data_IF_916425211973
#
_entry.id   IF_916425211973
#
_cell.length_a   1.000
_cell.length_b   1.000
_cell.length_c   1.000
_cell.angle_alpha   90.00
_cell.angle_beta   90.00
_cell.angle_gamma   90.00
#
_symmetry.space_group_name_H-M   'P 1'
#
loop_
_entity.id
_entity.type
_entity.pdbx_description
1 polymer ?
#
# COMPACT_ATOMS: atom_id res chain seq x y z
N UNK A 1 1.96 5.22 29.67
CA UNK A 1 2.16 4.23 29.20
C UNK A 1 2.01 3.03 28.24
N UNK A 2 2.88 2.86 27.53
CA UNK A 2 3.37 2.37 25.76
C UNK A 2 2.36 0.60 25.76
N UNK A 3 1.03 0.54 25.65
CA UNK A 3 0.20 -0.62 25.63
C UNK A 3 0.49 -1.18 24.80
N UNK A 4 1.25 -2.16 23.89
CA UNK A 4 1.04 -2.76 22.75
C UNK A 4 -0.05 -3.66 22.37
N UNK A 5 -0.88 -3.57 21.47
CA UNK A 5 -1.99 -4.75 20.74
C UNK A 5 -1.74 -5.39 19.94
N UNK A 6 -1.36 -6.97 20.46
CA UNK A 6 -1.18 -7.94 19.20
C UNK A 6 -2.62 -9.02 19.10
N UNK A 7 -3.29 -9.33 17.96
CA UNK A 7 -3.84 -9.70 17.38
C UNK A 7 -3.47 -10.94 16.91
N UNK A 8 -3.75 -12.44 17.14
CA UNK A 8 -3.51 -13.37 16.36
C UNK A 8 -4.19 -14.45 16.30
N UNK A 9 -4.59 -14.71 14.74
CA UNK A 9 -5.86 -15.82 14.27
C UNK A 9 -5.11 -16.96 13.47
N UNK A 10 -5.81 -18.13 13.57
CA UNK A 10 -5.07 -19.12 13.52
C UNK A 10 -5.24 -20.02 12.08
N UNK A 11 -6.41 -19.01 11.40
CA UNK A 11 -6.82 -19.33 10.21
C UNK A 11 -6.89 -17.92 9.15
N UNK A 12 -8.52 -17.81 9.17
CA UNK A 12 -9.24 -17.05 8.38
C UNK A 12 -9.59 -15.39 9.42
N UNK A 13 -9.36 -13.96 8.53
CA UNK A 13 -9.83 -13.06 9.91
C UNK A 13 -10.47 -12.11 7.80
N UNK A 14 -12.01 -12.13 8.80
CA UNK A 14 -12.74 -11.00 7.67
C UNK A 14 -13.23 -9.69 8.36
N UNK A 15 -13.00 -8.79 7.88
CA UNK A 15 -13.46 -7.78 8.74
C UNK A 15 -14.75 -6.99 7.19
N UNK A 16 -15.87 -6.75 7.84
CA UNK A 16 -17.14 -5.90 7.01
C UNK A 16 -17.01 -4.61 7.59
N UNK A 17 -17.26 -3.60 7.31
CA UNK A 17 -17.61 -2.05 7.83
C UNK A 17 -18.57 -1.92 6.35
N UNK A 18 -20.17 -1.52 7.05
CA UNK A 18 -21.00 -1.11 6.25
C UNK A 18 -20.73 0.14 5.59
N UNK A 19 -20.21 1.43 6.05
CA UNK A 19 -19.87 2.84 5.45
C UNK A 19 -18.77 3.20 5.40
N UNK A 20 -18.07 3.35 6.41
CA UNK A 20 -16.27 3.98 6.64
C UNK A 20 -15.93 3.35 7.42
N UNK A 21 -14.68 2.50 7.24
CA UNK A 21 -13.75 2.51 7.69
C UNK A 21 -12.46 3.66 7.38
N UNK A 22 -11.84 3.70 8.77
CA UNK A 22 -10.68 4.95 9.37
C UNK A 22 -9.49 4.16 10.14
N UNK A 23 -8.27 3.92 9.37
CA UNK A 23 -7.18 3.47 9.98
C UNK A 23 -6.29 4.89 10.30
N UNK A 24 -5.97 5.26 11.64
CA UNK A 24 -4.82 6.65 11.90
C UNK A 24 -3.96 6.24 12.49
N UNK A 25 -3.02 6.22 12.01
CA UNK A 25 -1.74 5.71 13.03
C UNK A 25 -0.97 6.56 12.53
N UNK A 26 0.21 6.95 13.65
CA UNK A 26 0.78 8.14 13.94
C UNK A 26 2.04 7.83 13.67
N UNK A 27 3.21 6.93 12.97
CA UNK A 27 4.55 6.23 12.67
C UNK A 27 3.92 6.34 11.31
N UNK A 28 3.74 4.67 11.06
CA UNK A 28 3.55 3.61 10.07
C UNK A 28 2.67 2.51 9.96
N UNK A 29 2.39 2.09 8.65
CA UNK A 29 1.32 1.34 8.43
C UNK A 29 1.91 0.47 7.92
N UNK A 30 2.05 -1.25 7.99
CA UNK A 30 2.72 -2.42 7.01
C UNK A 30 1.93 -3.01 6.80
N UNK A 31 1.31 -3.15 5.32
CA UNK A 31 0.50 -4.90 4.90
C UNK A 31 1.25 -5.39 4.21
N UNK A 32 1.64 -6.81 5.12
CA UNK A 32 2.90 -7.94 4.58
C UNK A 32 2.27 -9.05 3.92
N UNK A 33 2.50 -9.97 3.34
CA UNK A 33 2.18 -10.82 3.06
C UNK A 33 3.33 -11.44 2.37
N UNK A 34 4.04 -12.23 2.72
CA UNK A 34 5.13 -13.42 2.40
C UNK A 34 6.58 -12.32 2.39
N UNK A 35 6.64 -12.25 0.80
CA UNK A 35 7.57 -11.72 0.31
C UNK A 35 7.25 -9.85 -0.20
N UNK A 36 5.52 -9.76 -0.27
CA UNK A 36 4.69 -8.82 -1.03
C UNK A 36 4.82 -7.60 0.05
N UNK A 37 4.93 -6.31 0.27
CA UNK A 37 4.88 -5.29 1.28
C UNK A 37 4.35 -4.13 1.09
N UNK A 38 3.50 -3.84 1.48
CA UNK A 38 2.66 -2.36 1.27
C UNK A 38 3.01 -1.33 2.85
N UNK A 39 3.65 -0.37 2.75
CA UNK A 39 4.08 0.44 3.73
C UNK A 39 3.53 2.03 3.41
N UNK A 40 3.40 2.55 4.34
CA UNK A 40 2.88 4.35 4.53
C UNK A 40 3.41 4.58 5.85
N UNK A 41 4.13 5.87 6.04
CA UNK A 41 4.81 6.51 6.68
C UNK A 41 4.41 7.49 7.39
N UNK A 42 4.48 8.21 8.16
CA UNK A 42 4.16 9.51 8.76
C UNK A 42 4.31 10.52 7.74
N UNK A 43 5.84 10.67 6.69
CA UNK A 43 6.31 11.78 6.15
C UNK A 43 5.73 11.59 4.91
N UNK A 44 4.25 10.90 4.46
CA UNK A 44 3.58 10.60 3.41
C UNK A 44 4.68 9.53 1.87
N UNK A 45 5.22 9.02 2.88
CA UNK A 45 6.42 8.37 2.04
C UNK A 45 5.50 6.51 1.64
N UNK A 46 5.10 6.11 0.88
CA UNK A 46 4.63 5.04 0.51
C UNK A 46 5.07 4.42 -0.55
N UNK A 47 5.52 2.83 -0.03
CA UNK A 47 6.59 2.15 -0.64
C UNK A 47 5.36 0.61 -1.10
N UNK A 48 5.26 0.58 -2.40
CA UNK A 48 5.08 -1.12 -2.76
C UNK A 48 5.98 -2.31 -3.44
N UNK A 49 5.75 -3.43 -2.27
CA UNK A 49 6.73 -4.20 -3.16
C UNK A 49 6.16 -5.18 -3.23
N UNK A 50 6.54 -6.18 -4.19
CA UNK A 50 6.03 -7.50 -5.04
C UNK A 50 6.73 -8.04 -6.10
N UNK A 51 6.23 -9.64 -6.53
CA UNK A 51 7.20 -9.98 -7.58
C UNK A 51 6.96 -9.36 -8.97
N UNK A 52 4.84 -9.24 -8.66
CA UNK A 52 4.59 -9.05 -9.80
C UNK A 52 3.38 -7.06 -9.62
N UNK A 53 2.98 -7.04 -9.99
CA UNK A 53 2.23 -5.09 -9.55
C UNK A 53 1.47 -4.74 -11.28
N UNK A 54 0.13 -5.45 -10.79
CA UNK A 54 -0.46 -5.04 -11.84
C UNK A 54 -1.84 -3.34 -11.86
N UNK A 55 -2.09 -3.49 -12.32
CA UNK A 55 -2.03 -1.43 -11.80
C UNK A 55 -3.27 -1.76 -12.97
N UNK A 56 -4.58 -1.73 -12.60
CA UNK A 56 -5.67 -2.07 -14.03
C UNK A 56 -6.75 -0.63 -13.75
N UNK A 57 -7.14 0.25 -14.01
CA UNK A 57 -7.96 1.23 -14.45
C UNK A 57 -8.90 1.38 -15.04
N UNK A 58 -10.61 1.36 -14.75
CA UNK A 58 -11.52 1.52 -15.94
C UNK A 58 -11.35 2.95 -15.82
N UNK A 59 -11.30 3.91 -15.55
CA UNK A 59 -11.63 5.41 -15.80
C UNK A 59 -9.65 6.26 -16.29
N UNK A 60 -8.83 7.31 -15.69
CA UNK A 60 -7.85 7.32 -15.93
C UNK A 60 -7.10 7.14 -14.51
N UNK A 61 -5.79 7.48 -15.15
CA UNK A 61 -4.49 6.96 -13.83
C UNK A 61 -3.76 8.65 -14.01
N UNK A 62 -3.62 9.46 -13.06
CA UNK A 62 -2.99 10.37 -13.41
C UNK A 62 -2.11 10.82 -12.43
N UNK A 63 -0.40 10.20 -13.13
CA UNK A 63 0.70 10.35 -11.96
C UNK A 63 1.30 11.88 -12.51
N UNK A 64 1.77 12.62 -11.51
CA UNK A 64 2.16 14.09 -11.64
C UNK A 64 3.00 14.04 -10.22
N UNK A 65 4.48 14.58 -10.35
CA UNK A 65 5.37 14.83 -9.57
C UNK A 65 5.99 16.18 -9.56
N UNK A 66 6.03 17.20 -8.62
CA UNK A 66 6.77 18.61 -8.73
C UNK A 66 8.23 18.25 -9.00
N UNK A 67 8.76 17.16 -8.72
CA UNK A 67 10.29 16.55 -9.82
C UNK A 67 10.33 15.43 -10.08
N UNK A 68 11.00 14.97 -10.44
CA UNK A 68 11.03 13.80 -11.24
C UNK A 68 10.31 12.42 -11.37
N UNK A 69 9.82 12.12 -12.09
CA UNK A 69 9.11 10.31 -12.71
C UNK A 69 10.47 9.46 -12.46
N UNK A 70 10.91 8.74 -11.63
CA UNK A 70 12.04 7.71 -12.18
C UNK A 70 11.12 6.29 -12.74
N UNK A 71 11.32 5.76 -14.14
CA UNK A 71 10.52 4.53 -14.18
C UNK A 71 11.72 4.07 -15.03
N UNK A 72 11.79 2.85 -14.74
CA UNK A 72 12.87 1.55 -14.81
C UNK A 72 12.38 0.46 -15.31
N UNK A 73 11.99 0.41 -16.78
CA UNK A 73 11.41 -1.07 -17.51
C UNK A 73 12.38 -1.44 -18.40
N UNK A 74 12.57 -2.94 -18.42
CA UNK A 74 13.16 -3.25 -19.82
C UNK A 74 12.58 -3.32 -21.13
N UNK A 75 11.03 -3.20 -20.86
CA UNK A 75 9.96 -2.38 -21.96
C UNK A 75 9.00 -1.43 -21.42
N UNK A 76 8.84 -0.36 -21.98
CA UNK A 76 7.43 0.43 -21.45
C UNK A 76 6.70 0.93 -22.78
N UNK A 77 5.65 0.60 -22.84
CA UNK A 77 4.91 0.42 -24.12
C UNK A 77 3.85 2.35 -23.80
N UNK A 78 4.12 3.40 -24.33
CA UNK A 78 3.44 4.73 -23.95
C UNK A 78 2.71 4.70 -25.67
N UNK A 79 1.67 4.59 -25.80
CA UNK A 79 0.77 4.77 -26.79
C UNK A 79 0.19 6.17 -26.61
#
# INVERSE_FOLDING_TARGET
MAGGENLSVGKDMGIKVGKKFLLDVADEITLKCGDAEVTMKKDGTITIKGKDLSLVASGKINAKADGDIKMKGSKIHQN
#
